data_IF_989072897441
#
_entry.id   IF_989072897441
#
_cell.length_a   1.000
_cell.length_b   1.000
_cell.length_c   1.000
_cell.angle_alpha   90.00
_cell.angle_beta   90.00
_cell.angle_gamma   90.00
#
_symmetry.space_group_name_H-M   'P 1'
#
loop_
_entity.id
_entity.type
_entity.pdbx_description
1 polymer ?
#
# COMPACT_ATOMS: atom_id res chain seq x y z
N UNK A 1 2.43 2.01 17.72
CA UNK A 1 2.87 3.27 17.89
C UNK A 1 4.15 3.11 16.82
N UNK A 2 4.16 3.08 15.42
CA UNK A 2 4.86 2.78 14.70
C UNK A 2 6.07 4.38 14.36
N UNK A 3 7.28 3.22 13.87
CA UNK A 3 7.98 4.99 13.55
C UNK A 3 7.33 6.06 12.69
N UNK A 4 6.67 5.97 11.67
CA UNK A 4 6.25 6.92 10.89
C UNK A 4 4.86 7.75 11.43
N UNK A 5 4.18 6.83 11.69
CA UNK A 5 2.44 7.26 12.37
C UNK A 5 2.23 7.09 13.25
N UNK A 6 3.06 6.57 14.50
CA UNK A 6 3.23 7.23 15.57
C UNK A 6 1.64 6.68 16.18
N UNK A 7 1.44 7.84 17.13
CA UNK A 7 -0.16 7.92 17.51
C UNK A 7 -1.10 8.17 16.42
N UNK A 8 -0.60 8.07 15.33
CA UNK A 8 -1.85 8.18 14.56
C UNK A 8 -1.86 6.74 13.79
N UNK A 9 -1.20 5.58 14.10
CA UNK A 9 -1.25 4.02 14.04
C UNK A 9 -2.49 3.74 13.38
N UNK A 10 -3.56 4.13 14.32
CA UNK A 10 -4.58 3.81 13.96
C UNK A 10 -5.61 3.98 12.72
N UNK A 11 -4.82 5.26 12.26
CA UNK A 11 -5.45 5.39 10.98
C UNK A 11 -4.82 4.49 9.97
N UNK A 12 -3.81 3.49 9.61
CA UNK A 12 -3.10 2.80 8.89
C UNK A 12 -4.32 1.81 7.90
N UNK A 13 -5.22 1.27 9.02
CA UNK A 13 -6.20 0.19 8.22
C UNK A 13 -6.80 1.05 7.40
N UNK A 14 -8.19 2.16 7.90
CA UNK A 14 -9.02 3.09 7.12
C UNK A 14 -7.91 4.00 6.13
N UNK A 15 -6.99 4.08 6.55
CA UNK A 15 -5.53 4.87 4.70
C UNK A 15 -5.53 3.45 4.11
N UNK A 16 -5.59 2.51 4.45
CA UNK A 16 -5.63 1.51 3.23
C UNK A 16 -6.78 1.14 3.16
N UNK A 17 -8.07 1.76 3.43
CA UNK A 17 -9.37 0.63 2.85
C UNK A 17 -9.59 2.26 2.16
N UNK A 18 -9.17 3.42 1.76
CA UNK A 18 -9.36 4.18 1.14
C UNK A 18 -9.00 4.20 -0.17
N UNK A 19 -7.45 3.03 -0.27
CA UNK A 19 -6.83 3.06 -1.55
C UNK A 19 -7.80 1.67 -2.19
N UNK A 20 -8.08 1.38 -1.35
CA UNK A 20 -8.83 -0.08 -1.68
C UNK A 20 -10.44 0.51 -2.31
N UNK A 21 -11.24 1.28 -2.07
CA UNK A 21 -12.57 1.37 -2.16
C UNK A 21 -12.21 2.13 -3.70
N UNK A 22 -10.89 3.03 -3.74
CA UNK A 22 -10.47 4.02 -5.02
C UNK A 22 -10.19 2.89 -6.07
N UNK A 23 -9.56 1.76 -5.91
CA UNK A 23 -8.49 0.88 -6.63
C UNK A 23 -9.54 -0.37 -6.63
N UNK A 24 -10.60 -0.71 -5.90
CA UNK A 24 -11.55 -1.55 -6.15
C UNK A 24 -12.14 -2.13 -7.41
N UNK A 25 -13.37 -3.37 -6.93
CA UNK A 25 -14.01 -3.55 -8.02
C UNK A 25 -14.66 -2.32 -8.38
N UNK A 26 -14.69 -2.42 -9.79
CA UNK A 26 -15.86 -1.87 -10.83
C UNK A 26 -17.52 -2.19 -9.99
N UNK A 27 -18.41 -0.92 -9.58
CA UNK A 27 -19.43 -1.32 -8.75
C UNK A 27 -20.21 -0.74 -10.27
N UNK A 28 -21.40 -2.04 -10.53
CA UNK A 28 -21.96 -1.95 -11.83
C UNK A 28 -23.38 -1.47 -11.76
N UNK A 29 -24.03 -1.50 -10.48
CA UNK A 29 -25.37 -1.28 -10.06
C UNK A 29 -26.16 -0.28 -10.03
N UNK A 30 -25.61 0.95 -10.21
CA UNK A 30 -25.80 2.18 -10.16
C UNK A 30 -25.39 3.17 -11.34
N UNK A 31 -26.34 3.91 -12.11
CA UNK A 31 -26.32 5.04 -13.04
C UNK A 31 -25.17 5.39 -13.35
N UNK A 32 -24.56 5.93 -12.02
CA UNK A 32 -23.42 6.70 -12.17
C UNK A 32 -22.33 5.90 -11.20
N UNK A 33 -21.20 5.27 -11.47
CA UNK A 33 -20.27 5.01 -10.63
C UNK A 33 -18.97 5.90 -10.58
N UNK A 34 -19.00 6.95 -9.23
CA UNK A 34 -17.46 7.53 -9.10
C UNK A 34 -16.71 6.08 -8.43
N UNK A 35 -16.15 5.30 -8.70
CA UNK A 35 -15.29 4.40 -8.10
C UNK A 35 -14.32 3.20 -9.11
N UNK A 36 -13.33 2.64 -8.84
CA UNK A 36 -13.22 1.37 -8.82
C UNK A 36 -12.00 1.64 -10.16
N UNK A 37 -11.78 0.19 -10.45
CA UNK A 37 -10.34 0.08 -11.25
C UNK A 37 -10.72 0.67 -12.82
N UNK A 38 -11.58 0.77 -13.10
CA UNK A 38 -12.03 1.06 -14.21
C UNK A 38 -11.96 2.72 -14.73
N UNK A 39 -12.59 3.34 -13.80
CA UNK A 39 -12.28 4.54 -13.43
C UNK A 39 -10.68 5.12 -13.15
N UNK A 40 -10.17 4.60 -12.58
CA UNK A 40 -8.77 4.85 -12.12
C UNK A 40 -7.83 4.45 -13.71
N UNK A 41 -8.10 3.51 -14.26
CA UNK A 41 -7.61 3.08 -15.48
C UNK A 41 -7.87 4.56 -16.24
N UNK A 42 -9.40 4.85 -16.64
CA UNK A 42 -9.71 6.09 -17.54
C UNK A 42 -8.96 7.41 -17.06
N UNK A 43 -8.85 7.40 -15.71
CA UNK A 43 -7.82 8.80 -15.55
C UNK A 43 -6.71 8.85 -15.40
N UNK A 44 -5.92 7.42 -15.28
CA UNK A 44 -4.28 6.74 -15.60
C UNK A 44 -4.07 6.92 -17.39
N UNK A 45 -5.08 7.02 -18.14
CA UNK A 45 -5.23 6.89 -19.44
C UNK A 45 -4.61 8.53 -20.02
N UNK A 46 -5.66 9.41 -19.34
CA UNK A 46 -5.96 10.21 -19.61
C UNK A 46 -4.46 11.69 -18.81
N UNK A 47 -4.64 11.19 -17.64
CA UNK A 47 -3.65 12.32 -17.31
C UNK A 47 -2.01 11.65 -16.54
N UNK A 48 -1.85 10.77 -16.87
CA UNK A 48 -0.76 9.59 -16.56
C UNK A 48 -0.75 9.83 -15.13
N UNK A 49 -1.33 9.78 -14.44
CA UNK A 49 -1.71 10.10 -12.51
C UNK A 49 -0.16 8.96 -11.89
N UNK A 50 -0.32 7.68 -12.76
CA UNK A 50 1.42 7.04 -12.10
C UNK A 50 2.28 7.00 -13.54
N UNK A 51 3.41 7.43 -13.16
CA UNK A 51 4.85 7.35 -14.05
C UNK A 51 6.02 7.05 -13.43
N UNK A 52 6.75 6.20 -14.33
CA UNK A 52 8.14 5.90 -13.73
C UNK A 52 8.66 7.24 -13.55
N UNK A 53 9.59 6.89 -12.23
CA UNK A 53 10.40 7.86 -11.44
C UNK A 53 9.35 8.84 -11.11
N UNK A 54 8.10 8.72 -11.29
CA UNK A 54 7.34 9.70 -10.06
C UNK A 54 7.49 9.16 -8.73
N UNK A 55 7.75 9.79 -7.41
CA UNK A 55 7.19 9.39 -5.95
C UNK A 55 5.71 8.63 -6.12
N UNK A 56 5.03 7.48 -5.88
CA UNK A 56 4.11 7.15 -5.25
C UNK A 56 3.29 8.65 -4.79
N UNK A 57 3.87 9.00 -3.43
CA UNK A 57 3.50 10.08 -2.99
C UNK A 57 3.09 10.87 -3.58
N UNK A 58 3.24 11.76 -4.62
CA UNK A 58 2.70 12.74 -5.40
C UNK A 58 1.24 12.62 -5.97
N UNK A 59 1.14 11.19 -6.44
CA UNK A 59 0.39 10.26 -7.10
C UNK A 59 -0.83 9.92 -6.07
N UNK A 60 -0.55 9.73 -4.81
CA UNK A 60 -1.55 9.73 -3.70
C UNK A 60 -1.71 11.36 -3.34
N UNK A 61 -0.86 12.29 -3.43
CA UNK A 61 -1.32 13.49 -2.65
C UNK A 61 -2.59 14.05 -4.10
N UNK A 62 -1.73 13.86 -5.17
CA UNK A 62 -3.08 14.19 -6.80
C UNK A 62 -4.71 13.53 -6.55
N UNK A 63 -4.68 12.08 -5.95
CA UNK A 63 -6.14 11.27 -5.93
C UNK A 63 -6.62 11.57 -4.54
N UNK A 64 -6.29 12.39 -3.85
CA UNK A 64 -6.31 12.52 -2.04
C UNK A 64 -6.53 11.28 -1.70
N UNK A 65 -5.61 10.56 -1.39
CA UNK A 65 -5.81 9.04 -1.20
C UNK A 65 -4.81 9.21 0.96
N UNK A 66 -5.10 10.72 1.17
CA UNK A 66 -4.69 10.98 2.49
C UNK A 66 -6.07 11.64 3.01
N UNK A 67 -7.43 11.00 2.34
CA UNK A 67 -8.13 11.46 2.87
C UNK A 67 -9.32 11.52 4.30
N UNK A 68 -8.45 11.56 5.46
CA UNK A 68 -8.78 12.08 6.81
C UNK A 68 -8.93 13.51 6.97
N UNK A 69 -9.88 13.93 7.78
CA UNK A 69 -10.62 15.25 8.17
C UNK A 69 -8.90 15.53 9.20
N UNK A 70 -8.00 14.39 9.51
CA UNK A 70 -7.09 15.17 10.28
C UNK A 70 -5.69 15.28 10.03
N UNK A 71 -5.33 16.45 9.05
CA UNK A 71 -4.17 17.16 8.39
C UNK A 71 -2.88 16.52 9.07
N UNK A 72 -2.62 16.13 10.43
CA UNK A 72 -1.36 15.10 10.65
C UNK A 72 -1.53 13.69 10.81
N UNK A 73 -2.62 12.88 10.81
CA UNK A 73 -2.47 12.04 9.91
C UNK A 73 -1.91 11.98 8.24
N UNK A 74 -2.73 12.32 7.89
CA UNK A 74 -2.39 12.68 6.27
C UNK A 74 -0.77 12.74 6.00
N UNK A 75 0.20 13.61 6.85
CA UNK A 75 1.29 14.18 6.63
C UNK A 75 1.99 13.07 7.01
N UNK A 76 1.89 12.33 8.20
CA UNK A 76 1.99 11.24 8.69
C UNK A 76 2.22 9.97 7.34
N UNK A 77 1.18 9.92 6.65
CA UNK A 77 0.66 8.75 5.71
C UNK A 77 1.86 9.23 4.60
N UNK A 78 2.01 10.15 3.98
CA UNK A 78 2.59 10.90 3.25
C UNK A 78 3.78 10.21 3.78
N UNK A 79 4.41 10.58 4.18
CA UNK A 79 5.79 10.12 5.28
C UNK A 79 6.12 8.54 5.20
N UNK A 80 4.95 8.07 5.43
CA UNK A 80 4.80 6.48 5.22
C UNK A 80 5.17 6.43 3.51
N UNK A 81 4.41 6.67 3.02
CA UNK A 81 4.84 6.66 1.61
C UNK A 81 6.10 6.83 0.98
N UNK A 82 6.28 8.14 1.24
CA UNK A 82 7.82 8.90 0.66
C UNK A 82 9.29 7.68 1.02
N UNK A 83 8.76 7.13 2.56
CA UNK A 83 9.69 5.92 3.01
C UNK A 83 9.74 5.18 2.20
N UNK A 84 9.17 4.52 1.37
CA UNK A 84 8.63 3.40 0.63
C UNK A 84 9.88 3.29 -0.82
N UNK A 85 10.56 4.58 -1.00
CA UNK A 85 11.98 4.93 -2.02
C UNK A 85 12.82 4.44 -1.26
N UNK A 86 13.09 4.07 -0.13
CA UNK A 86 14.25 3.29 0.88
C UNK A 86 14.22 2.27 1.47
N UNK A 87 13.28 1.52 0.78
CA UNK A 87 12.97 0.19 1.62
C UNK A 87 13.42 -1.08 -0.35
N UNK A 88 13.87 -1.99 0.10
CA UNK A 88 13.24 -3.07 -0.89
C UNK A 88 12.26 -3.34 -1.49
N UNK A 89 12.12 -4.46 -2.29
CA UNK A 89 11.07 -4.55 -3.06
C UNK A 89 11.21 -6.23 -3.14
N UNK A 90 10.17 -7.15 -3.79
CA UNK A 90 10.24 -8.39 -4.07
C UNK A 90 11.11 -8.44 -5.33
N UNK A 91 10.82 -7.52 -5.93
CA UNK A 91 11.35 -6.80 -7.48
C UNK A 91 12.86 -6.58 -7.34
N UNK A 92 14.06 -7.27 -7.83
CA UNK A 92 15.32 -6.91 -7.85
C UNK A 92 15.53 -5.39 -8.73
N UNK A 93 16.55 -4.60 -8.20
CA UNK A 93 16.32 -3.62 -8.61
C UNK A 93 15.57 -2.25 -8.13
N UNK A 94 14.73 -2.72 -7.71
CA UNK A 94 13.51 -1.72 -7.47
C UNK A 94 13.29 -1.40 -6.33
N UNK A 95 13.11 -0.20 -6.03
CA UNK A 95 13.00 0.15 -4.17
C UNK A 95 11.37 -0.03 -4.44
N UNK A 96 10.45 -0.23 -3.08
CA UNK A 96 9.17 -0.63 -2.71
C UNK A 96 8.60 0.43 -3.15
N UNK A 97 8.38 1.79 -3.71
CA UNK A 97 7.91 3.29 -4.05
C UNK A 97 7.66 2.34 -5.45
N UNK A 98 9.40 2.69 -6.12
CA UNK A 98 9.40 2.38 -8.13
C UNK A 98 8.40 0.82 -7.50
N UNK A 99 8.66 -0.08 -7.16
CA UNK A 99 7.79 -1.73 -7.37
C UNK A 99 6.34 -1.43 -7.40
N UNK A 100 5.73 -0.46 -6.46
CA UNK A 100 4.36 -0.24 -6.72
C UNK A 100 3.72 0.39 -7.44
N UNK A 101 4.58 1.48 -7.82
CA UNK A 101 4.77 3.02 -9.35
C UNK A 101 4.55 1.76 -10.53
N UNK A 102 5.74 1.15 -10.78
CA UNK A 102 5.38 0.47 -12.11
C UNK A 102 4.52 -1.07 -12.03
N UNK A 103 3.96 -1.40 -11.05
CA UNK A 103 3.03 -2.41 -11.42
C UNK A 103 1.74 -2.05 -11.18
N UNK A 104 1.17 -0.90 -10.44
CA UNK A 104 0.34 -0.08 -11.21
C UNK A 104 0.03 0.52 -12.85
N UNK A 105 1.18 0.63 -13.28
CA UNK A 105 1.62 1.58 -14.67
C UNK A 105 0.99 0.16 -15.27
N UNK A 106 1.49 -1.15 -14.88
CA UNK A 106 1.41 -2.24 -15.79
C UNK A 106 -0.27 -2.55 -15.59
N UNK A 107 -0.39 -2.56 -14.33
CA UNK A 107 -1.90 -2.71 -13.66
C UNK A 107 -3.10 -2.50 -14.81
N UNK A 108 -2.90 -1.20 -15.01
CA UNK A 108 -3.72 0.13 -15.66
C UNK A 108 -3.51 -0.30 -17.00
N UNK A 109 -1.99 -0.38 -18.22
CA UNK A 109 -2.28 -0.89 -19.30
C UNK A 109 -2.58 -1.85 -19.93
N UNK A 110 -3.51 -3.05 -19.20
CA UNK A 110 -3.94 -4.32 -18.98
C UNK A 110 -5.62 -3.71 -19.85
N UNK A 111 -5.73 -4.60 -20.66
CA UNK A 111 -7.18 -4.03 -21.58
C UNK A 111 -8.20 -4.28 -20.35
N UNK A 112 -8.32 -5.72 -19.35
CA UNK A 112 -9.17 -5.32 -17.76
C UNK A 112 -7.95 -5.50 -16.78
N UNK A 113 -7.50 -4.19 -16.08
CA UNK A 113 -6.91 -4.06 -14.93
C UNK A 113 -7.65 -4.73 -13.73
N UNK A 114 -6.78 -5.30 -12.75
CA UNK A 114 -7.44 -5.99 -11.85
C UNK A 114 -7.45 -4.89 -10.36
N UNK A 115 -8.57 -5.36 -9.97
CA UNK A 115 -9.13 -4.38 -8.95
C UNK A 115 -7.40 -4.17 -8.14
N UNK A 116 -7.27 -3.35 -7.35
CA UNK A 116 -6.28 -3.21 -6.18
C UNK A 116 -6.67 -3.73 -4.62
N UNK A 117 -5.37 -3.98 -3.87
CA UNK A 117 -5.77 -4.50 -2.44
C UNK A 117 -4.43 -4.13 -1.66
N UNK A 118 -4.24 -2.98 -0.89
CA UNK A 118 -3.26 -2.88 -0.23
C UNK A 118 -3.38 -2.85 1.24
N UNK A 119 -2.46 -3.67 1.58
CA UNK A 119 -2.71 -4.22 3.11
C UNK A 119 -0.92 -4.11 3.83
N UNK A 120 -1.21 -4.07 4.98
CA UNK A 120 0.04 -4.53 5.75
C UNK A 120 0.64 -5.81 5.83
N UNK A 121 1.95 -6.14 6.22
CA UNK A 121 2.51 -7.49 6.49
C UNK A 121 3.53 -6.71 7.92
N UNK A 122 3.93 -7.80 8.80
CA UNK A 122 5.17 -7.86 9.91
C UNK A 122 6.19 -7.77 8.73
N UNK A 123 7.04 -6.42 9.34
CA UNK A 123 8.32 -6.37 8.80
C UNK A 123 9.53 -7.29 9.28
N UNK A 124 8.87 -7.81 10.78
CA UNK A 124 9.94 -8.37 11.91
C UNK A 124 9.93 -10.02 11.21
N UNK A 125 8.81 -10.43 10.39
CA UNK A 125 8.62 -11.91 10.07
C UNK A 125 9.80 -11.70 8.85
N UNK A 126 11.02 -12.10 9.28
CA UNK A 126 12.08 -12.55 8.20
C UNK A 126 11.84 -13.75 7.44
N UNK A 127 11.58 -14.54 7.79
CA UNK A 127 11.02 -15.70 7.85
C UNK A 127 10.16 -15.69 6.11
N UNK A 128 9.42 -14.65 6.27
CA UNK A 128 8.13 -13.93 5.28
C UNK A 128 9.13 -12.74 4.50
N UNK A 129 8.02 -11.91 4.31
CA UNK A 129 8.29 -10.54 3.52
C UNK A 129 9.32 -10.05 3.75
N UNK A 130 9.58 -10.07 5.24
CA UNK A 130 10.57 -8.84 5.95
C UNK A 130 10.14 -7.27 5.52
N UNK A 131 11.20 -6.39 5.17
CA UNK A 131 11.37 -4.99 4.98
C UNK A 131 11.14 -5.01 3.46
N UNK A 132 10.41 -5.85 2.87
CA UNK A 132 10.34 -6.14 1.43
C UNK A 132 8.66 -5.25 0.56
N UNK A 133 8.99 -4.45 0.16
CA UNK A 133 7.20 -4.16 -0.80
C UNK A 133 7.32 -5.42 -1.58
N UNK A 134 5.91 -5.89 -1.51
CA UNK A 134 5.35 -7.25 -2.13
C UNK A 134 4.58 -6.62 -2.49
N UNK A 135 4.15 -7.42 -4.26
CA UNK A 135 3.37 -6.62 -5.26
C UNK A 135 3.09 -8.33 -5.83
N UNK A 136 2.05 -8.86 -5.91
CA UNK A 136 1.18 -10.23 -6.58
C UNK A 136 -0.48 -10.39 -7.13
N UNK A 137 -0.29 -11.43 -7.07
CA UNK A 137 -1.26 -11.46 -7.80
C UNK A 137 -2.39 -12.41 -7.03
N UNK A 138 -3.28 -12.10 -6.03
CA UNK A 138 -3.57 -13.22 -5.42
C UNK A 138 -5.49 -12.63 -5.04
N UNK A 139 -5.96 -13.52 -4.11
CA UNK A 139 -7.30 -13.36 -3.29
C UNK A 139 -6.95 -12.99 -1.92
N UNK A 140 -6.92 -11.82 -1.32
CA UNK A 140 -6.73 -11.57 -0.48
C UNK A 140 -7.66 -11.08 0.02
N UNK A 141 -9.03 -11.41 -0.06
CA UNK A 141 -10.62 -11.23 0.63
C UNK A 141 -10.81 -12.47 0.34
N UNK A 142 -10.68 -13.41 1.84
CA UNK A 142 -11.38 -14.55 2.16
C UNK A 142 -12.94 -14.86 1.48
N UNK A 143 -13.64 -13.76 1.07
CA UNK A 143 -15.03 -14.21 1.14
C UNK A 143 -15.49 -13.59 -0.30
N UNK A 144 -14.47 -13.44 -0.67
CA UNK A 144 -14.56 -12.82 -2.86
C UNK A 144 -14.16 -13.61 -3.53
N UNK A 145 -14.61 -14.72 -4.18
CA UNK A 145 -13.83 -14.88 -5.18
C UNK A 145 -12.91 -14.27 -6.32
N UNK A 146 -12.49 -13.28 -6.20
CA UNK A 146 -11.87 -12.48 -7.21
C UNK A 146 -10.02 -12.18 -6.80
N UNK A 147 -9.87 -12.18 -8.20
CA UNK A 147 -8.05 -11.89 -8.51
C UNK A 147 -7.96 -10.32 -8.36
N UNK A 148 -7.00 -9.63 -7.18
CA UNK A 148 -6.58 -8.97 -7.02
C UNK A 148 -5.34 -8.23 -7.22
N UNK A 149 -4.42 -7.57 -7.80
CA UNK A 149 -3.10 -6.66 -7.58
C UNK A 149 -2.82 -6.63 -6.06
N UNK A 150 -2.35 -7.44 -5.51
CA UNK A 150 -2.31 -7.14 -4.18
C UNK A 150 -0.81 -6.30 -3.77
N UNK A 151 -1.09 -4.99 -3.38
CA UNK A 151 0.19 -4.78 -2.65
C UNK A 151 0.42 -4.19 -0.67
N UNK A 152 1.56 -5.21 -0.56
CA UNK A 152 1.83 -5.80 0.59
C UNK A 152 2.93 -4.94 1.61
N UNK A 153 2.35 -3.78 2.10
CA UNK A 153 3.30 -3.39 2.57
C UNK A 153 3.95 -3.17 4.09
N UNK A 154 5.50 -3.08 4.18
CA UNK A 154 6.30 -3.48 5.62
C UNK A 154 5.48 -2.93 6.33
N UNK A 155 4.91 -3.08 7.47
CA UNK A 155 5.16 -2.18 9.07
C UNK A 155 5.32 -2.92 10.53
N UNK A 156 5.74 -2.24 11.23
CA UNK A 156 5.73 -2.88 12.64
C UNK A 156 5.73 -1.51 13.48
N UNK A 157 5.26 -2.05 14.58
CA UNK A 157 5.45 -1.47 16.32
C UNK A 157 6.48 -0.80 16.23
N UNK A 158 6.85 0.52 16.63
CA UNK A 158 8.06 0.70 17.46
C UNK A 158 8.48 0.33 18.75
N UNK A 159 9.52 -1.09 18.52
CA UNK A 159 9.77 -1.47 19.83
C UNK A 159 9.88 -0.32 20.91
N UNK A 160 9.47 -0.31 22.01
CA UNK A 160 9.79 0.64 23.45
C UNK A 160 11.07 0.45 23.30
N UNK A 161 11.73 1.33 23.90
CA UNK A 161 13.33 1.46 24.23
C UNK A 161 13.95 0.34 25.30
N UNK A 162 12.63 -0.42 26.55
CA UNK A 162 13.12 -1.11 26.89
C UNK A 162 13.50 -2.95 26.73
N UNK A 163 12.69 -2.73 25.20
CA UNK A 163 12.41 -4.60 24.42
C UNK A 163 13.90 -5.17 24.00
N UNK A 164 14.93 -5.17 25.40
CA UNK A 164 15.96 -5.88 24.44
C UNK A 164 15.10 -7.27 24.82
N UNK A 165 15.20 -8.42 24.41
CA UNK A 165 14.96 -9.75 24.27
C UNK A 165 16.05 -10.35 25.25
N UNK A 166 14.74 -11.27 25.97
CA UNK A 166 15.66 -11.92 27.11
C UNK A 166 16.30 -12.91 26.53
N UNK A 167 17.17 -12.87 26.51
CA UNK A 167 18.34 -13.81 25.53
C UNK A 167 18.10 -14.98 26.97
N UNK A 168 17.21 -16.16 26.48
CA UNK A 168 16.94 -17.14 27.82
C UNK A 168 17.99 -17.89 28.21
N UNK A 169 18.65 -17.90 29.17
CA UNK A 169 19.67 -18.43 29.75
C UNK A 169 19.55 -19.52 29.74
N UNK A 170 19.83 -20.61 29.13
CA UNK A 170 19.83 -22.07 29.40
C UNK A 170 20.53 -22.47 30.67
N UNK A 171 19.86 -22.81 31.46
CA UNK A 171 20.57 -23.20 32.86
C UNK A 171 21.18 -24.70 32.71
N UNK A 172 22.62 -25.42 32.34
CA UNK A 172 22.65 -26.87 32.64
C UNK A 172 22.36 -27.03 34.30
#
# INVERSE_FOLDING_TARGET
MGALMAEDDIYIGPLFDLFNLRFGPEQKDIELTAGGVSEIKALQDEFEIFQEGRPLVESAKLLGLGGLNNNRAKNRWYSVLAWLAKVPSDQDGETGDQRIVNALIKNFARKSPLPCFMKAHDSRDTGGYGLRVVVREDNPVFYIERTYLTISVPMAPKVPPGGKGKKKKSKK
#
